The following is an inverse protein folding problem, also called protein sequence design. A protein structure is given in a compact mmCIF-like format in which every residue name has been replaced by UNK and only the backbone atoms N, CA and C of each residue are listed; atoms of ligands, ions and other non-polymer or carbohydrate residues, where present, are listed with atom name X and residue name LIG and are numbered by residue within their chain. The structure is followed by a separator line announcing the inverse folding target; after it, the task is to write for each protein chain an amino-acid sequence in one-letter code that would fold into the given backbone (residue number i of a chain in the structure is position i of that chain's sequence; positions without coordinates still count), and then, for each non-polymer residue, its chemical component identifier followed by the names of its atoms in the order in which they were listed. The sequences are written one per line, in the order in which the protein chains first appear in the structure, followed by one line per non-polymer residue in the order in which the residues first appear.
data_IF_205273534373
#
_entry.id   IF_205273534373
#
_cell.length_a   1.000
_cell.length_b   1.000
_cell.length_c   1.000
_cell.angle_alpha   90.00
_cell.angle_beta   90.00
_cell.angle_gamma   90.00
#
_symmetry.space_group_name_H-M   'P 1'
#
loop_
_entity.id
_entity.type
_entity.pdbx_description
1 polymer ?
#
# COMPACT_ATOMS: atom_id res chain seq x y z
N UNK A 1 -61.36 37.87 55.44
CA UNK A 1 -59.91 38.84 54.96
C UNK A 1 -60.54 38.03 53.86
N UNK A 2 -60.67 38.65 52.66
CA UNK A 2 -59.41 39.19 51.69
C UNK A 2 -59.21 38.26 50.68
N UNK A 3 -59.02 37.86 49.28
CA UNK A 3 -60.17 38.83 48.46
C UNK A 3 -59.82 37.77 47.43
N UNK A 4 -61.40 38.02 46.72
CA UNK A 4 -61.26 38.03 44.71
C UNK A 4 -60.61 37.89 43.78
N UNK A 5 -60.90 36.70 43.22
CA UNK A 5 -60.76 37.30 41.11
C UNK A 5 -61.31 36.03 40.12
N UNK A 6 -62.26 35.75 39.87
CA UNK A 6 -62.73 36.31 38.46
C UNK A 6 -62.35 35.22 37.61
N UNK A 7 -63.81 34.61 37.48
CA UNK A 7 -63.61 34.02 35.55
C UNK A 7 -63.53 34.77 34.34
N UNK A 8 -62.98 34.04 33.79
CA UNK A 8 -62.40 34.48 32.49
C UNK A 8 -62.15 33.71 31.45
N UNK A 9 -63.31 33.43 30.76
CA UNK A 9 -63.40 33.01 29.26
C UNK A 9 -62.78 33.38 28.37
N UNK A 10 -61.59 32.11 27.55
CA UNK A 10 -60.96 32.71 26.56
C UNK A 10 -60.84 31.34 26.06
N UNK A 11 -61.66 31.56 24.81
CA UNK A 11 -61.80 30.20 23.41
C UNK A 11 -60.12 30.38 22.83
N UNK A 12 -59.36 29.61 22.54
CA UNK A 12 -58.62 29.69 21.86
C UNK A 12 -58.70 28.27 20.56
N UNK A 13 -58.45 28.37 19.35
CA UNK A 13 -58.83 27.83 18.13
C UNK A 13 -57.35 26.79 18.24
N UNK A 14 -57.82 25.10 17.55
CA UNK A 14 -56.98 24.75 17.62
C UNK A 14 -56.22 24.67 16.17
N UNK A 15 -55.30 25.28 15.85
CA UNK A 15 -54.63 25.10 14.75
C UNK A 15 -53.39 24.10 14.56
N UNK A 16 -53.80 23.55 13.89
CA UNK A 16 -52.85 21.96 13.61
C UNK A 16 -51.92 22.19 12.26
N UNK A 17 -51.19 22.51 12.39
CA UNK A 17 -49.61 22.29 11.85
C UNK A 17 -48.85 21.55 11.85
N UNK A 18 -49.17 20.33 10.74
CA UNK A 18 -48.56 19.62 10.20
C UNK A 18 -47.00 20.38 9.72
N UNK A 19 -46.31 20.41 10.49
CA UNK A 19 -44.88 20.19 10.35
C UNK A 19 -44.58 18.86 9.37
N UNK A 20 -44.62 19.19 8.28
CA UNK A 20 -43.83 18.36 7.45
C UNK A 20 -42.05 18.11 7.48
N UNK A 21 -41.71 17.58 8.26
CA UNK A 21 -40.32 17.40 8.49
C UNK A 21 -39.83 16.49 7.26
N UNK A 22 -39.28 17.16 5.97
CA UNK A 22 -38.37 16.64 5.14
C UNK A 22 -36.95 16.04 5.95
N UNK A 23 -37.15 14.92 5.91
CA UNK A 23 -35.70 14.13 6.48
C UNK A 23 -35.23 14.29 4.96
N UNK A 24 -34.04 14.91 4.64
CA UNK A 24 -32.74 14.72 4.18
C UNK A 24 -32.82 13.32 4.39
N UNK A 25 -32.46 12.23 3.43
CA UNK A 25 -31.92 11.11 3.05
C UNK A 25 -30.03 11.45 3.02
N UNK A 26 -29.99 11.15 4.41
CA UNK A 26 -28.18 11.40 4.38
C UNK A 26 -27.99 10.25 4.00
N UNK A 27 -27.92 10.00 2.32
CA UNK A 27 -27.23 8.85 1.51
C UNK A 27 -25.93 8.47 2.31
N UNK A 28 -26.18 7.58 2.63
CA UNK A 28 -24.78 7.15 3.32
C UNK A 28 -23.47 6.47 2.33
N UNK A 29 -22.40 7.38 2.04
CA UNK A 29 -21.50 7.39 0.87
C UNK A 29 -21.48 5.73 0.91
N UNK A 30 -21.65 5.55 -0.17
CA UNK A 30 -21.44 3.92 -1.04
C UNK A 30 -19.95 3.06 -0.24
N UNK A 31 -20.09 2.39 0.71
CA UNK A 31 -18.84 1.57 0.93
C UNK A 31 -18.48 1.03 -0.25
N UNK A 32 -18.45 0.84 -1.65
CA UNK A 32 -18.23 0.39 -2.53
C UNK A 32 -15.94 0.94 -2.88
N UNK A 33 -15.79 -0.29 -2.81
CA UNK A 33 -14.49 0.09 -3.30
C UNK A 33 -14.25 -0.15 -4.68
N UNK A 34 -13.15 1.28 -5.11
CA UNK A 34 -13.01 1.53 -6.27
C UNK A 34 -11.76 0.88 -6.93
N UNK A 35 -11.58 0.44 -7.76
CA UNK A 35 -10.75 0.36 -9.08
C UNK A 35 -10.10 1.98 -9.60
N UNK A 36 -9.80 2.79 -9.13
CA UNK A 36 -9.29 3.68 -9.60
C UNK A 36 -7.75 3.84 -10.45
N UNK A 37 -8.09 3.68 -11.63
CA UNK A 37 -6.90 4.22 -12.85
C UNK A 37 -6.86 5.86 -13.39
N UNK A 38 -5.72 6.55 -12.75
CA UNK A 38 -5.07 7.66 -13.13
C UNK A 38 -4.56 7.83 -14.13
N UNK A 39 -3.83 7.11 -14.42
CA UNK A 39 -2.61 6.86 -15.74
C UNK A 39 -2.95 7.42 -17.14
N UNK A 40 -4.58 7.27 -17.08
CA UNK A 40 -4.82 7.69 -18.53
C UNK A 40 -4.43 9.66 -18.43
N UNK A 41 -4.61 10.63 -17.43
CA UNK A 41 -4.30 11.67 -16.91
C UNK A 41 -2.82 11.99 -17.58
N UNK A 42 -2.01 10.75 -17.14
CA UNK A 42 -0.60 10.81 -17.33
C UNK A 42 -0.46 11.22 -18.70
N UNK A 43 -1.31 10.05 -19.29
CA UNK A 43 -0.52 9.57 -21.21
C UNK A 43 -1.20 10.72 -21.87
N UNK A 44 -2.17 11.32 -21.40
CA UNK A 44 -2.97 13.09 -21.57
C UNK A 44 -1.58 14.14 -21.71
N UNK A 45 -1.15 14.24 -20.66
CA UNK A 45 -0.03 14.93 -20.22
C UNK A 45 1.45 15.01 -20.94
N UNK A 46 1.45 13.24 -21.46
CA UNK A 46 2.57 12.75 -21.76
C UNK A 46 2.36 13.34 -23.65
N UNK A 47 1.48 13.31 -24.08
CA UNK A 47 1.27 13.27 -25.32
C UNK A 47 1.10 15.07 -25.76
N UNK A 48 0.52 15.45 -24.54
CA UNK A 48 0.44 16.87 -25.15
C UNK A 48 1.64 17.56 -24.89
N UNK A 49 2.83 17.38 -23.80
CA UNK A 49 3.87 17.70 -23.42
C UNK A 49 4.96 17.74 -24.64
N UNK A 50 4.59 17.22 -26.00
CA UNK A 50 5.91 16.90 -26.78
C UNK A 50 5.73 18.21 -27.80
N UNK A 51 7.48 18.51 -27.78
CA UNK A 51 7.50 19.49 -28.32
C UNK A 51 7.63 20.77 -27.49
N UNK A 52 7.28 21.01 -26.16
CA UNK A 52 6.96 22.17 -25.52
C UNK A 52 8.40 22.25 -25.09
N UNK A 53 8.30 23.32 -24.51
CA UNK A 53 9.72 24.08 -23.28
C UNK A 53 9.41 23.41 -22.44
N UNK A 54 10.67 23.39 -21.32
CA UNK A 54 10.37 22.95 -20.00
C UNK A 54 9.38 23.38 -18.78
N UNK A 55 9.43 24.74 -18.95
CA UNK A 55 8.21 25.25 -18.29
C UNK A 55 6.98 24.89 -18.54
N UNK A 56 6.56 24.75 -19.79
CA UNK A 56 5.25 24.56 -20.24
C UNK A 56 4.76 23.59 -20.18
N UNK A 57 5.89 21.86 -20.02
CA UNK A 57 5.85 20.67 -19.98
C UNK A 57 5.40 20.50 -18.28
N UNK A 58 6.26 21.40 -17.43
CA UNK A 58 5.99 21.17 -15.84
C UNK A 58 4.67 21.30 -15.67
N UNK A 59 3.80 22.86 -16.45
CA UNK A 59 2.84 23.17 -15.88
C UNK A 59 1.85 22.49 -16.22
N UNK A 60 1.93 21.78 -17.53
CA UNK A 60 1.05 20.83 -18.33
C UNK A 60 0.83 19.60 -17.23
N UNK A 61 2.21 19.22 -16.72
CA UNK A 61 1.82 18.11 -15.52
C UNK A 61 1.38 18.18 -13.98
N UNK A 62 1.01 19.72 -13.53
CA UNK A 62 0.54 19.61 -12.03
C UNK A 62 -0.97 19.76 -13.20
N UNK A 63 -1.31 20.76 -14.27
CA UNK A 63 -2.67 21.09 -14.49
C UNK A 63 -3.16 19.31 -14.77
N UNK A 64 -2.51 18.76 -15.68
CA UNK A 64 -3.25 17.36 -16.40
C UNK A 64 -3.24 16.38 -14.97
N UNK A 65 -2.17 15.79 -14.36
CA UNK A 65 -1.92 15.01 -13.83
C UNK A 65 -2.04 15.65 -11.97
N UNK A 66 -1.04 16.75 -11.87
CA UNK A 66 -1.04 16.93 -10.28
C UNK A 66 -2.65 16.93 -9.49
N UNK A 67 -3.51 18.30 -10.33
CA UNK A 67 -4.30 19.00 -10.09
C UNK A 67 -5.65 17.70 -10.56
N UNK A 68 -5.64 17.25 -10.92
CA UNK A 68 -6.77 16.23 -11.07
C UNK A 68 -6.83 15.23 -10.50
N UNK A 69 -5.89 15.13 -9.74
CA UNK A 69 -6.00 14.27 -8.48
C UNK A 69 -5.19 14.56 -7.38
N UNK A 70 -5.24 15.60 -6.80
CA UNK A 70 -4.02 16.24 -5.68
C UNK A 70 -3.99 15.26 -4.71
N UNK A 71 -4.95 14.78 -4.21
CA UNK A 71 -5.04 14.15 -2.96
C UNK A 71 -3.58 12.53 -2.91
N UNK A 72 -3.50 12.21 -4.14
CA UNK A 72 -2.52 11.65 -4.52
C UNK A 72 -0.90 11.61 -4.71
N UNK A 73 -0.67 13.08 -5.04
CA UNK A 73 0.49 14.06 -5.02
C UNK A 73 0.81 14.39 -3.55
N UNK A 74 -0.33 14.49 -2.17
CA UNK A 74 0.00 15.38 -1.18
C UNK A 74 1.15 14.71 -0.10
N UNK A 75 1.32 15.31 0.76
CA UNK A 75 2.53 14.51 1.83
C UNK A 75 1.72 13.21 2.49
N UNK A 76 2.91 12.80 2.20
CA UNK A 76 2.29 11.07 2.99
C UNK A 76 2.42 10.14 1.88
N UNK A 77 1.85 10.55 0.74
CA UNK A 77 1.41 9.63 -0.74
C UNK A 77 2.51 9.29 -1.32
N UNK A 78 3.49 10.03 -1.64
CA UNK A 78 4.33 9.64 -2.88
C UNK A 78 5.83 10.07 -2.01
N UNK A 79 5.88 10.34 -0.66
CA UNK A 79 7.34 10.61 0.03
C UNK A 79 8.03 11.08 0.25
N UNK A 80 9.36 11.23 -0.17
CA UNK A 80 10.08 12.48 -0.61
C UNK A 80 9.74 13.60 -1.63
N UNK A 81 9.25 13.19 -2.31
CA UNK A 81 8.54 13.76 -4.11
C UNK A 81 7.70 14.37 -4.01
N UNK A 82 6.84 14.53 -2.52
CA UNK A 82 5.62 15.44 -2.43
C UNK A 82 5.86 16.73 -3.23
N UNK A 83 4.00 17.05 -4.25
CA UNK A 83 3.77 18.56 -4.67
C UNK A 83 2.32 18.81 -4.26
N UNK A 84 2.77 20.00 -3.76
CA UNK A 84 1.51 20.98 -2.98
C UNK A 84 0.10 21.08 -4.59
N UNK A 85 0.86 21.02 -5.87
CA UNK A 85 0.42 21.81 -7.23
C UNK A 85 0.17 22.79 -6.79
N UNK A 86 1.21 23.83 -6.26
CA UNK A 86 1.85 24.96 -6.72
C UNK A 86 2.63 25.01 -7.99
N UNK A 87 1.75 25.10 -8.84
CA UNK A 87 2.22 25.22 -10.26
C UNK A 87 3.45 26.44 -10.68
N UNK A 88 3.32 27.64 -10.00
CA UNK A 88 4.24 28.62 -9.74
C UNK A 88 5.67 28.13 -8.77
N UNK A 89 5.89 27.25 -7.99
CA UNK A 89 6.87 27.14 -6.99
C UNK A 89 7.94 26.78 -7.89
N UNK A 90 9.20 27.34 -7.70
CA UNK A 90 10.42 26.30 -8.77
C UNK A 90 10.51 25.39 -8.17
N UNK A 91 10.77 24.99 -7.08
CA UNK A 91 11.19 23.74 -6.33
C UNK A 91 10.58 22.42 -6.63
N UNK A 92 9.19 22.78 -6.99
CA UNK A 92 8.55 21.90 -7.43
C UNK A 92 8.76 21.30 -9.08
N UNK A 93 8.84 22.56 -9.64
CA UNK A 93 9.03 22.62 -11.22
C UNK A 93 10.14 22.25 -11.26
N UNK A 94 11.13 22.00 -10.83
CA UNK A 94 12.58 21.64 -10.94
C UNK A 94 12.34 20.20 -10.54
N UNK A 95 11.85 19.79 -9.46
CA UNK A 95 11.40 18.42 -9.10
C UNK A 95 10.53 17.80 -10.25
N UNK A 96 9.35 18.22 -10.82
CA UNK A 96 8.80 17.56 -11.97
C UNK A 96 9.72 17.26 -13.44
N UNK A 97 10.64 18.58 -13.75
CA UNK A 97 11.46 18.20 -14.58
C UNK A 97 12.37 17.05 -14.58
N UNK A 98 13.04 16.55 -13.41
CA UNK A 98 13.91 15.96 -12.50
C UNK A 98 13.06 14.14 -12.98
N UNK A 99 11.95 14.45 -12.45
CA UNK A 99 11.34 13.16 -13.03
C UNK A 99 10.74 13.29 -14.40
N UNK A 100 10.67 13.69 -14.97
CA UNK A 100 10.20 13.70 -16.71
C UNK A 100 11.31 13.54 -17.23
N UNK A 101 12.34 13.83 -16.57
CA UNK A 101 14.16 13.55 -17.67
C UNK A 101 14.00 12.43 -17.23
N UNK A 102 14.07 11.83 -16.17
CA UNK A 102 14.53 10.21 -15.88
C UNK A 102 13.51 9.14 -16.25
N UNK A 103 12.23 9.55 -15.91
CA UNK A 103 11.29 8.54 -16.80
C UNK A 103 11.34 8.65 -18.21
N UNK A 104 11.44 9.55 -18.48
CA UNK A 104 12.38 9.42 -20.58
C UNK A 104 11.74 7.58 -20.97
N UNK A 105 13.02 6.86 -20.35
CA UNK A 105 13.47 5.30 -20.58
C UNK A 105 12.68 4.59 -20.10
N UNK A 106 11.78 4.84 -19.11
CA UNK A 106 10.75 3.79 -18.54
C UNK A 106 9.35 4.16 -19.50
N UNK A 107 8.99 4.91 -19.95
CA UNK A 107 8.20 5.13 -21.01
C UNK A 107 7.52 4.24 -21.65
N UNK A 108 8.50 3.84 -22.32
CA UNK A 108 7.60 2.37 -23.19
C UNK A 108 6.96 1.22 -22.19
N UNK A 109 8.40 0.83 -20.99
CA UNK A 109 7.51 -0.23 -20.40
C UNK A 109 6.22 0.10 -19.51
N UNK A 110 5.88 1.47 -19.14
CA UNK A 110 4.85 2.14 -18.51
C UNK A 110 3.65 2.19 -19.19
N UNK A 111 3.79 2.42 -20.63
CA UNK A 111 3.22 1.93 -21.54
C UNK A 111 2.46 0.44 -21.59
N UNK A 112 2.99 -0.69 -21.67
CA UNK A 112 3.12 -1.92 -21.59
C UNK A 112 2.26 -2.66 -19.98
N UNK A 113 2.73 -1.83 -19.11
CA UNK A 113 2.18 -2.02 -18.21
C UNK A 113 0.83 -2.03 -17.05
N UNK A 114 0.42 -0.32 -18.07
CA UNK A 114 -0.90 0.13 -18.06
C UNK A 114 -1.81 -1.11 -18.75
N UNK A 115 -1.46 -1.30 -20.27
CA UNK A 115 -2.31 -2.02 -20.73
C UNK A 115 -2.31 -3.45 -20.09
N UNK A 116 -1.04 -4.45 -19.71
CA UNK A 116 -1.98 -5.36 -18.98
C UNK A 116 -2.48 -4.87 -17.36
N UNK A 117 -2.25 -3.76 -16.82
CA UNK A 117 -3.11 -3.79 -15.81
C UNK A 117 -4.86 -3.63 -15.99
N UNK A 118 -5.17 -3.10 -17.37
CA UNK A 118 -5.99 -2.88 -17.40
C UNK A 118 -6.54 -4.14 -18.49
N UNK A 119 -6.12 -5.12 -18.83
CA UNK A 119 -6.35 -6.63 -19.06
C UNK A 119 -6.65 -7.54 -18.18
N UNK A 120 -5.27 -7.65 -17.33
CA UNK A 120 -5.64 -9.08 -16.22
C UNK A 120 -5.60 -8.56 -14.74
N UNK A 121 -5.60 -6.78 -13.95
CA UNK A 121 -6.04 -6.98 -13.08
C UNK A 121 -7.36 -7.32 -12.54
N UNK A 122 -8.33 -7.39 -13.15
CA UNK A 122 -9.75 -8.25 -12.76
C UNK A 122 -9.85 -9.85 -12.46
N UNK A 123 -8.99 -10.59 -13.11
CA UNK A 123 -8.21 -11.40 -12.85
C UNK A 123 -7.67 -11.49 -11.90
N UNK A 124 -6.84 -11.36 -11.82
CA UNK A 124 -6.01 -11.38 -10.72
C UNK A 124 -6.59 -11.19 -9.22
N UNK A 125 -7.68 -10.17 -8.97
CA UNK A 125 -8.30 -9.81 -7.71
C UNK A 125 -9.21 -10.61 -7.74
N UNK A 126 -9.80 -11.54 -8.37
CA UNK A 126 -11.18 -12.68 -8.70
C UNK A 126 -10.29 -13.80 -8.21
N UNK A 127 -9.03 -13.86 -8.49
CA UNK A 127 -8.47 -15.24 -8.06
C UNK A 127 -7.82 -15.18 -6.61
N UNK A 128 -7.76 -13.72 -6.21
CA UNK A 128 -6.98 -13.55 -4.91
C UNK A 128 -8.44 -13.83 -4.12
N UNK A 129 -9.84 -13.57 -4.40
CA UNK A 129 -10.86 -13.52 -3.76
C UNK A 129 -10.94 -14.96 -3.76
N UNK A 130 -11.06 -16.34 -4.91
CA UNK A 130 -11.03 -17.70 -4.68
C UNK A 130 -10.10 -17.76 -3.26
N UNK A 131 -9.27 -17.57 -3.14
CA UNK A 131 -8.52 -17.87 -2.41
C UNK A 131 -8.14 -17.47 -1.01
N UNK A 132 -9.28 -16.37 -0.98
CA UNK A 132 -9.44 -15.43 0.33
C UNK A 132 -10.85 -15.30 0.11
N UNK A 133 -12.00 -16.04 0.14
CA UNK A 133 -13.28 -15.70 0.12
C UNK A 133 -13.65 -14.91 1.27
N UNK A 134 -13.23 -14.39 2.48
CA UNK A 134 -13.22 -13.33 3.53
C UNK A 134 -12.68 -11.97 2.52
N UNK A 135 -11.79 -11.87 1.61
CA UNK A 135 -11.63 -10.51 1.78
C UNK A 135 -12.45 -9.63 0.98
N UNK A 136 -12.99 -8.93 1.74
CA UNK A 136 -14.11 -7.55 1.59
C UNK A 136 -13.39 -6.16 2.18
N UNK A 137 -12.44 -5.96 0.80
CA UNK A 137 -11.49 -4.39 1.18
C UNK A 137 -12.36 -3.47 1.57
N UNK A 138 -11.69 -2.51 2.26
CA UNK A 138 -12.51 -1.18 2.69
C UNK A 138 -12.07 -0.12 1.76
N UNK A 139 -11.16 -0.38 1.40
CA UNK A 139 -10.25 0.84 0.89
C UNK A 139 -9.94 0.75 -0.57
N UNK A 140 -9.83 1.96 -1.04
CA UNK A 140 -10.04 1.82 -2.54
C UNK A 140 -8.54 1.89 -3.10
N UNK A 141 -7.93 0.89 -4.43
CA UNK A 141 -7.47 0.33 -5.27
C UNK A 141 -7.14 1.77 -6.30
N UNK A 142 -5.63 2.09 -6.45
CA UNK A 142 -5.36 3.16 -7.30
C UNK A 142 -4.34 2.79 -8.08
N UNK A 143 -4.09 2.95 -9.22
CA UNK A 143 -3.25 2.93 -10.42
C UNK A 143 -2.56 4.55 -10.86
N UNK A 144 -1.09 4.60 -10.55
CA UNK A 144 -1.35 5.94 -10.64
C UNK A 144 0.47 5.99 -11.27
N UNK A 145 0.96 7.42 -11.55
CA UNK A 145 2.49 7.67 -11.77
C UNK A 145 2.98 8.23 -9.96
N UNK A 146 4.09 7.57 -9.62
CA UNK A 146 4.08 7.75 -8.22
C UNK A 146 5.21 9.01 -8.13
N UNK A 147 5.91 9.07 -8.93
CA UNK A 147 7.37 10.12 -9.18
C UNK A 147 8.84 8.80 -8.93
N UNK A 148 8.52 7.58 -9.06
CA UNK A 148 9.28 6.74 -8.31
C UNK A 148 9.39 6.65 -6.88
N UNK A 149 8.58 7.18 -6.37
CA UNK A 149 8.53 6.95 -5.06
C UNK A 149 7.84 5.52 -4.08
N UNK A 150 7.32 5.07 -5.00
CA UNK A 150 6.82 3.41 -4.54
C UNK A 150 6.41 2.82 -6.09
N UNK A 151 6.74 1.29 -6.02
CA UNK A 151 6.10 0.43 -7.19
C UNK A 151 4.49 0.09 -6.20
N UNK A 152 4.45 -0.57 -5.50
CA UNK A 152 3.36 -1.06 -4.22
C UNK A 152 2.89 -0.45 -2.99
N UNK A 153 1.63 -0.86 -2.54
CA UNK A 153 1.73 -0.46 -0.68
C UNK A 153 0.98 0.07 -0.42
N UNK A 154 0.43 -0.20 0.59
CA UNK A 154 -0.58 1.00 1.38
C UNK A 154 -0.44 2.27 1.74
N UNK A 155 -1.21 3.28 1.66
CA UNK A 155 -1.03 4.37 1.95
C UNK A 155 -1.78 5.24 2.39
N UNK A 156 -2.25 6.41 3.39
CA UNK A 156 -2.73 6.91 4.08
C UNK A 156 -3.41 8.48 2.56
N UNK A 157 -4.82 8.41 2.59
CA UNK A 157 -5.28 9.72 1.45
C UNK A 157 -6.54 9.71 2.24
N UNK A 158 -6.54 11.03 2.72
CA UNK A 158 -7.71 11.52 3.10
C UNK A 158 -7.86 11.16 4.56
N UNK A 159 -6.87 10.29 5.65
CA UNK A 159 -7.04 9.65 6.80
C UNK A 159 -7.67 8.53 6.67
N UNK A 160 -7.78 7.91 4.72
CA UNK A 160 -8.12 6.50 4.79
C UNK A 160 -7.16 6.00 4.26
N UNK A 161 -6.70 4.78 4.94
CA UNK A 161 -6.05 3.57 3.76
C UNK A 161 -6.57 3.48 2.46
N UNK A 162 -5.52 3.70 1.84
CA UNK A 162 -5.49 2.89 0.49
C UNK A 162 -4.58 1.90 -0.10
N UNK A 163 -4.86 0.90 -0.80
CA UNK A 163 -3.59 0.32 -1.45
C UNK A 163 -3.06 1.48 -3.41
N UNK A 164 -2.15 1.70 -3.41
CA UNK A 164 -1.79 2.15 -4.79
C UNK A 164 -0.53 1.30 -5.25
N UNK A 165 -0.65 1.85 -6.84
CA UNK A 165 0.26 1.18 -7.45
C UNK A 165 0.99 2.42 -8.71
N UNK A 166 2.28 2.22 -8.14
CA UNK A 166 2.87 3.42 -8.77
C UNK A 166 3.66 2.75 -10.26
N UNK A 167 3.10 3.32 -11.28
CA UNK A 167 3.38 2.37 -12.61
C UNK A 167 4.91 2.66 -13.21
N UNK A 168 5.19 3.94 -12.75
CA UNK A 168 6.72 4.14 -13.35
C UNK A 168 7.62 3.53 -11.88
N UNK A 169 7.24 2.68 -10.82
CA UNK A 169 7.86 2.36 -9.90
C UNK A 169 7.97 0.88 -10.34
N UNK A 170 6.92 0.49 -10.61
CA UNK A 170 6.47 -1.01 -11.68
C UNK A 170 7.75 -1.18 -12.68
N UNK A 171 8.08 -0.43 -13.58
CA UNK A 171 8.69 -0.05 -14.48
C UNK A 171 10.13 0.01 -14.09
N UNK A 172 10.48 0.46 -13.10
CA UNK A 172 12.02 0.94 -12.70
C UNK A 172 12.25 -0.23 -11.97
N UNK A 173 11.73 -0.92 -10.94
CA UNK A 173 11.99 -1.89 -9.94
C UNK A 173 11.27 -3.52 -9.99
N UNK A 174 10.78 -4.03 -10.91
CA UNK A 174 10.26 -4.83 -11.22
C UNK A 174 11.22 -5.32 -12.97
N UNK A 175 11.45 -6.81 -13.03
CA UNK A 175 12.34 -7.43 -14.40
C UNK A 175 11.04 -7.30 -15.08
N UNK A 176 11.60 -6.86 -17.05
CA UNK A 176 10.93 -7.06 -17.81
C UNK A 176 10.57 -8.51 -18.32
N UNK A 177 8.84 -8.73 -18.87
CA UNK A 177 8.36 -9.99 -19.14
C UNK A 177 8.09 -10.72 -17.82
N UNK A 178 7.80 -10.54 -16.78
CA UNK A 178 7.76 -11.29 -15.39
C UNK A 178 6.18 -11.06 -15.59
N UNK A 179 5.36 -11.92 -15.34
CA UNK A 179 3.83 -11.44 -14.17
C UNK A 179 3.56 -10.97 -13.07
N UNK A 180 3.37 -9.52 -13.57
CA UNK A 180 3.09 -8.69 -12.47
C UNK A 180 1.98 -9.15 -11.20
N UNK A 181 1.60 -10.74 -11.34
CA UNK A 181 0.53 -11.14 -10.34
C UNK A 181 0.75 -11.71 -8.87
N UNK A 182 2.24 -12.30 -9.35
CA UNK A 182 2.73 -12.38 -7.63
C UNK A 182 3.13 -10.98 -6.94
N UNK A 183 3.70 -9.72 -7.54
CA UNK A 183 3.78 -8.42 -7.04
C UNK A 183 2.03 -8.38 -6.55
N UNK A 184 0.90 -8.16 -6.95
CA UNK A 184 0.14 -8.17 -6.89
C UNK A 184 -0.96 -8.96 -5.94
N UNK A 185 -0.53 -10.19 -6.21
CA UNK A 185 -0.97 -10.84 -4.87
C UNK A 185 -0.92 -10.90 -3.31
N UNK A 186 0.54 -10.29 -3.55
CA UNK A 186 1.59 -9.59 -2.46
C UNK A 186 1.07 -8.46 -1.75
N UNK A 187 0.55 -7.51 -2.53
CA UNK A 187 0.31 -6.12 -1.95
C UNK A 187 -1.48 -6.35 -1.57
N UNK A 188 -2.42 -7.25 -2.78
CA UNK A 188 -3.64 -7.22 -1.83
C UNK A 188 -3.81 -8.25 -1.02
N UNK A 189 -2.59 -9.11 -0.68
CA UNK A 189 -2.71 -9.62 0.91
C UNK A 189 -2.46 -8.99 1.65
N UNK A 190 -1.33 -7.91 1.95
CA UNK A 190 -1.39 -6.61 2.42
C UNK A 190 -2.81 -6.25 3.09
N UNK A 191 -3.90 -5.91 2.41
CA UNK A 191 -4.85 -4.86 2.24
C UNK A 191 -6.22 -6.09 3.24
N UNK A 192 -5.86 -7.76 2.51
CA UNK A 192 -6.46 -8.63 3.34
C UNK A 192 -6.21 -8.89 4.82
N UNK A 193 -4.61 -8.52 5.06
CA UNK A 193 -4.31 -8.84 6.23
C UNK A 193 -4.59 -7.81 7.11
N UNK A 194 -4.41 -6.27 6.86
CA UNK A 194 -4.84 -5.43 7.60
C UNK A 194 -6.58 -5.37 8.01
N UNK A 195 -7.22 -6.27 6.95
CA UNK A 195 -8.58 -6.16 7.00
C UNK A 195 -9.00 -7.13 8.37
N UNK A 196 -8.38 -8.11 8.35
CA UNK A 196 -8.36 -9.64 9.57
C UNK A 196 -7.56 -9.53 10.64
N UNK A 197 -6.50 -8.93 10.61
CA UNK A 197 -5.71 -8.74 11.76
C UNK A 197 -5.19 -7.24 11.88
N UNK A 198 -5.39 -6.20 11.55
CA UNK A 198 -4.85 -4.91 11.88
C UNK A 198 -4.33 -4.71 13.03
N UNK A 199 -3.63 -5.35 14.17
CA UNK A 199 -3.03 -5.26 15.08
C UNK A 199 -1.85 -5.75 14.97
N UNK A 200 -1.28 -6.46 13.57
CA UNK A 200 -0.03 -7.38 12.58
C UNK A 200 0.50 -5.73 11.65
N UNK A 201 -0.68 -5.10 11.18
CA UNK A 201 -0.44 -4.59 10.19
C UNK A 201 0.05 -2.73 10.81
N UNK A 202 -0.35 -2.83 11.95
CA UNK A 202 0.14 -0.97 12.26
C UNK A 202 1.86 -1.04 12.04
N UNK A 203 1.87 0.35 11.99
CA UNK A 203 3.22 0.69 11.35
C UNK A 203 4.42 1.09 13.09
N UNK A 204 3.43 0.45 13.96
CA UNK A 204 4.15 0.93 15.03
C UNK A 204 4.46 -0.39 15.70
N UNK A 205 4.04 -1.72 15.02
CA UNK A 205 4.28 -2.96 14.91
C UNK A 205 6.06 -3.46 15.19
N UNK A 206 5.70 -3.98 16.25
CA UNK A 206 7.69 -4.31 16.88
C UNK A 206 8.04 -5.53 15.31
N UNK A 207 9.42 -5.38 15.62
CA UNK A 207 9.83 -5.94 14.39
C UNK A 207 9.79 -7.63 13.99
N UNK A 208 9.26 -8.55 15.37
CA UNK A 208 8.96 -9.38 14.71
C UNK A 208 7.43 -9.39 14.13
N UNK A 209 6.40 -9.37 14.28
CA UNK A 209 5.45 -8.53 13.69
C UNK A 209 5.07 -8.30 11.98
N UNK A 210 6.39 -7.29 11.45
CA UNK A 210 6.66 -6.40 10.46
C UNK A 210 7.90 -7.81 9.72
N UNK A 211 8.38 -8.76 10.09
CA UNK A 211 9.06 -9.25 9.42
C UNK A 211 7.62 -10.89 9.25
N UNK A 212 6.87 -11.21 10.00
CA UNK A 212 5.62 -12.13 9.43
C UNK A 212 4.56 -11.73 8.59
N UNK A 213 4.48 -9.85 8.47
CA UNK A 213 3.77 -9.21 7.54
C UNK A 213 4.29 -9.21 6.15
N UNK A 214 5.33 -9.06 6.08
CA UNK A 214 6.25 -8.74 4.59
C UNK A 214 6.61 -10.31 4.59
N UNK A 215 7.32 -11.22 5.16
CA UNK A 215 7.15 -12.51 4.64
C UNK A 215 6.12 -13.29 4.53
N UNK A 216 4.99 -13.40 5.10
CA UNK A 216 3.71 -13.92 4.93
C UNK A 216 3.31 -13.26 3.56
N UNK A 217 3.13 -12.31 3.37
CA UNK A 217 2.57 -11.72 1.82
C UNK A 217 3.43 -11.96 0.94
N UNK A 218 4.63 -12.29 0.75
CA UNK A 218 5.81 -12.95 0.26
C UNK A 218 5.80 -14.49 -0.23
N UNK A 219 5.04 -15.33 1.10
CA UNK A 219 5.13 -16.58 0.84
C UNK A 219 3.50 -17.21 0.51
N UNK A 220 2.47 -16.61 0.61
CA UNK A 220 1.41 -16.20 0.31
C UNK A 220 1.25 -16.43 -1.37
N UNK A 221 1.87 -15.25 -2.15
CA UNK A 221 1.91 -14.98 -3.08
C UNK A 221 3.00 -16.34 -3.94
N UNK A 222 3.78 -16.36 -3.15
CA UNK A 222 4.19 -17.53 -4.01
C UNK A 222 3.36 -18.86 -3.86
N UNK A 223 2.92 -19.05 -3.04
CA UNK A 223 1.35 -20.43 -2.98
C UNK A 223 0.41 -20.31 -3.80
N UNK A 224 0.23 -18.61 -4.11
CA UNK A 224 -0.92 -18.08 -5.53
C UNK A 224 -0.55 -18.57 -6.69
N UNK A 225 0.65 -18.48 -6.72
CA UNK A 225 1.84 -18.47 -8.45
C UNK A 225 2.69 -19.60 -8.24
N UNK A 226 1.87 -20.76 -8.80
CA UNK A 226 2.93 -22.10 -9.07
C UNK A 226 3.77 -22.12 -10.02
N UNK A 227 5.33 -22.24 -9.45
CA UNK A 227 6.31 -22.02 -10.35
C UNK A 227 7.06 -20.35 -10.41
N UNK A 228 6.54 -20.02 -9.59
CA UNK A 228 7.29 -18.48 -9.40
C UNK A 228 8.55 -18.93 -8.91
N UNK A 229 9.60 -17.82 -9.29
CA UNK A 229 10.70 -17.82 -8.02
C UNK A 229 11.03 -17.59 -7.38
N UNK A 230 12.38 -17.39 -6.73
CA UNK A 230 12.36 -16.79 -5.56
C UNK A 230 12.81 -15.10 -5.72
N UNK A 231 13.29 -15.11 -6.63
CA UNK A 231 13.16 -13.93 -7.03
C UNK A 231 12.27 -12.87 -7.01
N UNK A 232 11.45 -13.45 -8.21
CA UNK A 232 9.98 -13.05 -8.34
C UNK A 232 9.43 -12.35 -7.05
N UNK A 233 9.29 -13.73 -6.20
CA UNK A 233 8.60 -13.33 -4.73
C UNK A 233 9.22 -12.31 -3.87
N UNK A 234 10.41 -12.43 -3.39
CA UNK A 234 10.91 -11.54 -2.91
C UNK A 234 11.16 -10.20 -3.93
N UNK A 235 10.72 -9.52 -5.10
CA UNK A 235 10.81 -8.61 -5.88
C UNK A 235 12.16 -8.36 -6.01
N UNK A 236 13.13 -8.87 -6.15
CA UNK A 236 14.73 -9.00 -6.21
C UNK A 236 15.27 -9.97 -6.73
N UNK A 237 16.46 -9.59 -7.86
CA UNK A 237 17.26 -10.70 -8.30
C UNK A 237 18.24 -10.93 -7.62
N UNK A 238 18.73 -9.86 -6.75
CA UNK A 238 19.79 -10.25 -5.64
C UNK A 238 19.67 -10.61 -4.16
N UNK A 239 18.67 -10.06 -3.81
CA UNK A 239 18.51 -10.16 -2.38
C UNK A 239 18.87 -11.65 -1.76
N UNK A 240 18.24 -12.29 -2.16
CA UNK A 240 18.19 -13.96 -1.50
C UNK A 240 20.05 -14.63 -1.38
N UNK A 241 20.77 -13.75 -3.00
CA UNK A 241 22.09 -14.49 -3.07
C UNK A 241 22.87 -13.61 -2.16
N UNK A 242 22.63 -12.24 -1.55
CA UNK A 242 23.22 -11.29 -0.75
C UNK A 242 22.99 -11.88 0.54
N UNK A 243 21.86 -11.97 0.73
CA UNK A 243 21.05 -12.55 2.24
C UNK A 243 21.81 -13.98 2.54
N UNK A 244 21.66 -15.00 2.19
CA UNK A 244 22.06 -16.26 2.34
C UNK A 244 23.47 -16.01 3.12
N UNK A 245 24.51 -15.80 2.46
CA UNK A 245 25.92 -16.25 3.16
C UNK A 245 26.20 -15.33 4.75
N UNK A 246 25.09 -14.75 4.98
CA UNK A 246 24.86 -14.25 6.26
C UNK A 246 23.69 -14.27 7.07
N UNK A 247 22.83 -15.22 6.43
CA UNK A 247 21.44 -15.21 7.31
C UNK A 247 22.11 -15.55 8.46
N UNK A 248 22.84 -15.94 9.21
CA UNK A 248 22.67 -16.88 10.64
C UNK A 248 23.47 -15.51 11.76
N UNK A 249 23.91 -14.19 11.29
CA UNK A 249 24.17 -13.04 11.56
C UNK A 249 22.73 -12.12 11.85
N UNK A 250 22.43 -12.00 10.56
CA UNK A 250 21.33 -11.24 10.56
C UNK A 250 20.12 -12.03 11.77
N UNK A 251 19.93 -13.27 11.21
CA UNK A 251 18.65 -13.69 12.21
C UNK A 251 19.06 -13.40 13.70
N UNK A 252 20.16 -13.53 13.99
CA UNK A 252 20.97 -13.00 15.65
C UNK A 252 20.69 -11.81 15.53
N UNK A 253 20.91 -10.77 15.03
CA UNK A 253 20.19 -9.03 15.40
C UNK A 253 18.97 -8.85 15.01
N UNK A 254 18.05 -9.96 14.42
CA UNK A 254 16.63 -9.97 14.21
C UNK A 254 16.27 -10.52 15.25
N UNK A 255 16.75 -11.39 16.54
CA UNK A 255 16.24 -12.32 17.69
C UNK A 255 16.61 -11.04 18.69
N UNK A 256 17.74 -10.25 18.69
CA UNK A 256 18.20 -9.77 19.66
C UNK A 256 17.13 -7.86 19.38
N UNK A 257 16.40 -8.07 18.73
CA UNK A 257 15.65 -6.64 18.55
C UNK A 257 13.98 -7.19 18.30
N UNK A 258 13.69 -7.93 18.48
CA UNK A 258 12.37 -8.73 17.57
C UNK A 258 11.18 -7.88 17.96
N UNK A 259 11.49 -7.58 19.31
CA UNK A 259 10.20 -6.57 20.42
C UNK A 259 10.63 -5.14 19.96
N UNK A 260 11.51 -4.71 19.34
CA UNK A 260 11.76 -3.27 18.96
C UNK A 260 10.78 -2.61 18.08
N UNK A 261 10.30 -1.41 18.43
CA UNK A 261 9.93 -0.34 17.78
C UNK A 261 10.26 0.68 16.82
N UNK A 262 11.86 0.58 17.02
CA UNK A 262 12.34 1.90 16.63
C UNK A 262 12.29 1.79 15.29
N UNK A 263 11.86 3.19 15.02
CA UNK A 263 11.98 3.04 12.89
C UNK A 263 13.46 3.08 12.23
N UNK A 264 14.71 3.58 13.05
CA UNK A 264 15.82 3.23 12.65
C UNK A 264 15.98 1.90 12.32
N UNK A 265 15.66 0.88 13.20
CA UNK A 265 15.99 -0.70 13.26
C UNK A 265 15.20 -1.27 12.05
N UNK A 266 13.99 -0.87 12.27
CA UNK A 266 12.89 -1.93 10.79
C UNK A 266 13.55 -0.77 9.69
N UNK A 267 13.80 0.28 9.38
CA UNK A 267 14.67 0.54 8.06
C UNK A 267 15.88 0.12 7.97
N UNK A 268 16.80 -0.40 8.84
CA UNK A 268 17.84 -1.54 8.84
C UNK A 268 17.83 -2.85 7.97
N UNK A 269 16.77 -3.20 8.10
CA UNK A 269 16.10 -4.53 7.87
C UNK A 269 15.41 -4.65 6.61
N UNK A 270 14.03 -3.89 6.11
CA UNK A 270 12.92 -3.49 5.33
C UNK A 270 13.29 -2.41 4.31
N UNK A 271 13.94 -1.49 4.39
CA UNK A 271 14.17 -0.38 3.08
C UNK A 271 15.52 -0.67 2.37
N UNK A 272 15.12 -0.13 0.78
CA UNK A 272 16.89 -0.27 -0.02
C UNK A 272 17.60 0.59 0.53
N UNK A 273 17.17 1.57 1.52
CA UNK A 273 18.37 2.95 1.48
C UNK A 273 18.76 2.58 3.02
N UNK A 274 19.48 2.18 3.70
CA UNK A 274 19.19 1.53 4.86
C UNK A 274 20.48 2.14 6.03
N UNK A 275 21.85 3.08 5.18
CA UNK A 275 22.72 3.31 5.75
C UNK A 275 23.95 2.39 6.41
N UNK A 276 23.40 0.74 6.21
CA UNK A 276 23.72 0.13 6.72
C UNK A 276 24.65 -0.66 5.49
N UNK A 277 25.96 -0.45 5.31
CA UNK A 277 27.02 -1.90 4.28
C UNK A 277 27.31 -3.04 4.83
N UNK A 278 26.79 -3.03 5.56
CA UNK A 278 27.37 -4.62 6.39
C UNK A 278 26.05 -5.56 5.75
N UNK A 279 24.80 -4.80 5.73
CA UNK A 279 23.18 -5.64 5.56
C UNK A 279 23.02 -5.78 4.56
N UNK A 280 22.23 -6.64 3.60
CA UNK A 280 21.98 -6.00 2.56
C UNK A 280 20.55 -5.64 2.53
N UNK A 281 20.45 -4.61 1.51
CA UNK A 281 18.91 -4.20 1.17
C UNK A 281 17.43 -5.13 1.24
N UNK A 282 16.79 -4.29 2.17
CA UNK A 282 15.41 -5.01 2.54
C UNK A 282 15.76 -7.04 2.99
N UNK A 283 16.87 -6.87 3.71
CA UNK A 283 17.12 -8.27 4.08
C UNK A 283 15.89 -9.47 4.80
N UNK A 284 14.81 -8.01 5.64
CA UNK A 284 13.93 -8.34 6.36
C UNK A 284 12.44 -9.28 5.79
N UNK A 285 13.04 -8.82 4.46
CA UNK A 285 11.83 -9.66 3.65
C UNK A 285 12.61 -11.40 3.02
N UNK A 286 13.80 -11.29 3.34
CA UNK A 286 14.14 -13.05 2.77
C UNK A 286 13.77 -13.56 4.57
N UNK A 287 14.34 -12.89 5.43
CA UNK A 287 14.36 -13.84 6.87
C UNK A 287 12.81 -14.27 7.14
N UNK A 288 11.50 -12.71 6.92
CA UNK A 288 10.30 -12.86 7.08
C UNK A 288 9.63 -14.16 6.44
N UNK A 289 10.45 -14.50 4.58
CA UNK A 289 9.80 -15.24 3.50
C UNK A 289 10.19 -17.18 4.25
N UNK A 290 11.42 -16.71 4.84
CA UNK A 290 12.00 -18.32 5.43
C UNK A 290 10.80 -18.52 6.50
N UNK A 291 10.78 -17.30 7.36
CA UNK A 291 9.66 -17.93 8.39
C UNK A 291 8.81 -18.27 8.30
N UNK A 292 7.77 -17.75 7.32
CA UNK A 292 6.73 -17.73 6.75
C UNK A 292 6.44 -19.18 6.00
N UNK A 293 7.57 -19.30 5.40
CA UNK A 293 7.90 -20.69 4.96
C UNK A 293 7.59 -21.50 5.82
N UNK A 294 8.46 -21.93 6.40
CA UNK A 294 8.58 -22.57 7.84
C UNK A 294 7.25 -23.39 8.49
N UNK A 295 6.64 -22.16 9.16
CA UNK A 295 5.46 -22.03 9.50
C UNK A 295 4.39 -23.13 8.83
N UNK A 296 4.42 -21.95 7.55
CA UNK A 296 3.21 -22.75 6.29
C UNK A 296 3.51 -24.28 6.26
N UNK A 297 4.32 -25.17 6.78
CA UNK A 297 4.26 -26.32 6.40
C UNK A 297 3.51 -26.89 7.51
N UNK A 298 2.63 -26.72 8.48
CA UNK A 298 1.94 -26.62 8.96
C UNK A 298 -0.01 -26.43 8.61
N UNK A 299 -0.03 -25.43 8.02
CA UNK A 299 -1.30 -24.69 7.91
C UNK A 299 -1.45 -24.47 6.17
N UNK A 300 -2.64 -24.29 6.28
CA UNK A 300 -3.48 -23.77 5.01
C UNK A 300 -2.86 -22.23 4.91
N UNK A 301 -3.13 -21.53 3.55
CA UNK A 301 -2.66 -20.23 3.24
C UNK A 301 -3.92 -18.89 4.27
N UNK A 302 -5.04 -19.99 4.31
CA UNK A 302 -5.94 -19.06 4.98
C UNK A 302 -5.52 -19.18 6.40
N UNK A 303 -5.19 -20.37 6.85
CA UNK A 303 -5.12 -20.67 8.37
C UNK A 303 -3.63 -19.49 8.60
N UNK A 304 -2.78 -19.49 8.07
CA UNK A 304 -1.39 -18.74 8.34
C UNK A 304 -2.31 -17.41 8.32
N UNK A 305 -3.06 -16.98 7.49
CA UNK A 305 -3.29 -15.34 7.12
C UNK A 305 -4.18 -14.97 9.09
N UNK A 306 -5.16 -16.32 9.42
CA UNK A 306 -6.07 -15.73 11.15
C UNK A 306 -4.56 -15.39 11.74
N UNK A 307 -3.38 -16.45 11.88
CA UNK A 307 -2.41 -16.88 13.14
C UNK A 307 -1.85 -15.38 13.39
N UNK A 308 -2.51 -15.34 15.11
CA UNK A 308 -2.13 -13.99 15.67
C UNK A 308 -1.47 -14.18 16.86
N UNK A 309 -1.08 -12.86 17.84
CA UNK A 309 -1.48 -12.76 19.45
C UNK A 309 0.00 -13.74 19.90
N UNK A 310 0.11 -14.19 21.26
CA UNK A 310 1.15 -14.93 21.25
C UNK A 310 1.80 -15.96 20.62
N UNK A 311 1.03 -16.70 20.27
CA UNK A 311 1.29 -18.12 19.79
C UNK A 311 2.06 -17.99 18.42
N UNK A 312 1.56 -17.12 18.07
CA UNK A 312 2.64 -16.35 16.71
C UNK A 312 3.78 -16.05 16.39
N UNK A 313 3.87 -14.97 18.12
CA UNK A 313 5.15 -14.60 18.17
C UNK A 313 5.99 -15.66 18.79
N UNK A 314 5.73 -16.61 19.12
CA UNK A 314 6.21 -17.85 20.08
C UNK A 314 6.78 -18.45 18.58
N UNK A 315 6.16 -18.84 17.87
CA UNK A 315 6.62 -19.77 16.20
C UNK A 315 7.53 -18.43 15.63
N UNK A 316 7.15 -17.10 15.13
CA UNK A 316 7.85 -16.33 14.60
C UNK A 316 9.40 -16.23 15.07
N UNK A 317 9.46 -15.91 16.45
CA UNK A 317 10.96 -16.33 17.45
C UNK A 317 11.41 -17.43 17.38
N UNK A 318 10.50 -18.18 17.51
CA UNK A 318 11.44 -19.98 17.34
C UNK A 318 12.29 -20.48 15.90
N UNK A 319 11.29 -19.60 15.00
CA UNK A 319 12.32 -20.11 13.67
C UNK A 319 13.22 -18.89 13.67
N UNK A 320 13.19 -18.06 14.09
CA UNK A 320 14.30 -17.32 13.88
C UNK A 320 15.16 -17.40 14.81
N UNK A 321 15.16 -18.04 15.84
CA UNK A 321 16.92 -18.39 16.81
C UNK A 321 16.70 -19.75 15.94
N UNK A 322 16.04 -20.71 15.02
CA UNK A 322 16.64 -22.04 14.67
C UNK A 322 17.76 -21.13 13.25
N UNK A 323 16.87 -20.30 12.57
CA UNK A 323 17.85 -19.30 11.59
C UNK A 323 19.32 -18.78 12.14
N UNK A 324 19.48 -18.77 13.66
CA UNK A 324 20.74 -18.01 14.03
C UNK A 324 21.25 -19.36 14.61
N UNK A 325 20.80 -20.11 15.00
CA UNK A 325 21.45 -21.24 15.10
C UNK A 325 22.38 -22.00 14.29
N UNK A 326 21.48 -21.94 13.03
CA UNK A 326 22.18 -22.21 11.32
C UNK A 326 21.77 -23.94 11.19
N UNK A 327 20.16 -23.96 11.73
CA UNK A 327 19.53 -25.11 11.88
C UNK A 327 18.10 -24.83 10.83
#
# INVERSE_FOLDING_TARGET
MKSVLIFCSIAFALFNSTLSYCADEVTQPSNEIKVINTTPAFWQFWDAAQGKSDQERAQLFFKLVVNAYPELYGAGVIGNNTLSGKQDDKAENDSVMKYLTNVQSYIPRMKIISNDIARDFDTYAKDFTLTFPKYAPHTNIYFMVSLFGFDGGTRTINNKTALLFGIDGIARYHPEGESLKVFFDHELFHQYHDQIAPDLTDDDAPIWAQLWEEGLATYISQQMNAGSTEAQVLMSPTMSAATKPILKKIAQELVDNADSKDKNEYAAFFYGSNGRADLPPRCGYYVGYKIAQQIGQKYTVQQLAELRGSELRTAVLDVLKQLAAGS
#
